data_IF_352886197995
#
_entry.id   IF_352886197995
#
_cell.length_a   1.000
_cell.length_b   1.000
_cell.length_c   1.000
_cell.angle_alpha   90.00
_cell.angle_beta   90.00
_cell.angle_gamma   90.00
#
_symmetry.space_group_name_H-M   'P 1'
#
loop_
_entity.id
_entity.type
_entity.pdbx_description
1 polymer ?
#
# COMPACT_ATOMS: atom_id res chain seq x y z
N UNK A 1 38.74 7.73 -26.32
CA UNK A 1 38.34 7.56 -25.89
C UNK A 1 38.11 7.76 -23.96
N UNK A 2 37.80 9.01 -24.11
CA UNK A 2 37.69 10.13 -22.62
C UNK A 2 36.82 11.33 -23.11
N UNK A 3 36.05 10.89 -23.44
CA UNK A 3 34.93 12.00 -23.78
C UNK A 3 33.37 11.83 -23.90
N UNK A 4 32.80 10.95 -22.85
CA UNK A 4 31.64 10.25 -23.32
C UNK A 4 31.07 10.99 -21.43
N UNK A 5 31.55 11.42 -20.73
CA UNK A 5 31.37 11.97 -19.59
C UNK A 5 31.18 12.91 -18.90
N UNK A 6 30.77 13.57 -19.55
CA UNK A 6 30.01 15.28 -19.40
C UNK A 6 29.05 15.67 -19.54
N UNK A 7 28.15 14.51 -20.11
CA UNK A 7 26.79 15.01 -20.78
C UNK A 7 25.36 14.53 -20.09
N UNK A 8 26.00 13.91 -19.12
CA UNK A 8 24.70 13.28 -17.73
C UNK A 8 25.05 13.53 -16.34
N UNK A 9 25.68 14.47 -16.38
CA UNK A 9 25.90 14.68 -15.14
C UNK A 9 25.01 16.70 -14.94
N UNK A 10 24.65 17.21 -15.98
CA UNK A 10 24.04 18.16 -16.32
C UNK A 10 21.94 18.06 -16.27
N UNK A 11 21.81 17.05 -16.29
CA UNK A 11 20.51 15.93 -16.21
C UNK A 11 20.06 15.71 -14.69
N UNK A 12 21.41 15.95 -14.01
CA UNK A 12 21.68 15.13 -12.60
C UNK A 12 20.78 15.81 -11.52
N UNK A 13 20.87 17.36 -12.03
CA UNK A 13 20.43 18.55 -10.94
C UNK A 13 19.42 19.42 -10.99
N UNK A 14 18.57 19.02 -12.53
CA UNK A 14 17.00 19.35 -12.68
C UNK A 14 16.10 18.33 -12.03
N UNK A 15 16.75 16.94 -11.74
CA UNK A 15 15.82 16.00 -11.42
C UNK A 15 15.56 15.66 -9.50
N UNK A 16 16.62 16.33 -9.21
CA UNK A 16 15.84 16.95 -7.38
C UNK A 16 14.90 17.36 -6.60
N UNK A 17 14.41 18.34 -8.17
CA UNK A 17 13.52 19.29 -8.24
C UNK A 17 12.30 19.05 -8.39
N UNK A 18 11.67 17.45 -9.69
CA UNK A 18 10.41 17.52 -10.35
C UNK A 18 9.82 16.17 -9.55
N UNK A 19 10.39 15.09 -8.36
CA UNK A 19 9.76 14.47 -7.87
C UNK A 19 9.03 15.25 -6.79
N UNK A 20 9.17 16.22 -6.37
CA UNK A 20 8.85 16.96 -5.83
C UNK A 20 7.54 17.75 -6.30
N UNK A 21 7.65 17.33 -7.57
CA UNK A 21 5.90 18.44 -8.07
C UNK A 21 4.70 18.16 -8.55
N UNK A 22 4.46 16.68 -8.06
CA UNK A 22 3.92 15.61 -7.81
C UNK A 22 3.54 15.58 -6.26
N UNK A 23 4.60 15.83 -5.22
CA UNK A 23 4.31 15.63 -4.10
C UNK A 23 3.50 17.05 -3.41
N UNK A 24 2.89 18.18 -4.41
CA UNK A 24 2.26 19.21 -3.65
C UNK A 24 1.05 18.97 -4.34
N UNK A 25 0.56 18.13 -4.44
CA UNK A 25 -1.13 17.76 -5.13
C UNK A 25 -2.25 17.19 -3.80
N UNK A 26 -1.28 16.27 -2.86
CA UNK A 26 -1.81 15.72 -1.63
C UNK A 26 -1.09 15.73 -0.49
N UNK A 27 -0.21 16.90 -0.55
CA UNK A 27 0.19 17.09 0.44
C UNK A 27 -0.54 17.18 2.04
N UNK A 28 -0.82 16.60 3.22
CA UNK A 28 -1.42 16.66 4.11
C UNK A 28 -2.01 18.26 4.34
N UNK A 29 -3.27 18.48 3.98
CA UNK A 29 -4.38 19.53 3.72
C UNK A 29 -3.87 19.58 5.18
N UNK A 30 -2.96 20.63 5.75
CA UNK A 30 -2.87 21.57 6.72
C UNK A 30 -3.88 21.92 7.64
N UNK A 31 -5.66 21.95 6.98
CA UNK A 31 -6.48 22.41 7.41
C UNK A 31 -7.31 21.26 7.45
N UNK A 32 -6.98 20.04 7.78
CA UNK A 32 -7.67 18.54 7.49
C UNK A 32 -8.82 18.41 6.84
N UNK A 33 -9.17 19.21 6.05
CA UNK A 33 -10.35 20.12 5.25
C UNK A 33 -10.70 19.04 3.86
N UNK A 34 -10.96 17.56 4.05
CA UNK A 34 -11.01 17.09 3.09
C UNK A 34 -12.55 17.34 2.43
N UNK A 35 -12.53 18.11 1.38
CA UNK A 35 -13.95 18.82 1.02
C UNK A 35 -15.04 17.61 0.64
N UNK A 36 -15.22 16.71 0.69
CA UNK A 36 -16.10 15.79 0.20
C UNK A 36 -16.77 15.05 1.17
N UNK A 37 -17.02 15.28 2.08
CA UNK A 37 -17.38 14.73 3.30
C UNK A 37 -19.71 15.47 3.38
N UNK A 38 -20.23 14.34 2.82
CA UNK A 38 -21.59 14.52 3.01
C UNK A 38 -22.12 13.91 4.46
N UNK A 39 -22.65 14.25 5.90
CA UNK A 39 -23.04 13.15 6.91
C UNK A 39 -24.43 13.15 7.03
N UNK A 40 -25.27 13.22 5.71
CA UNK A 40 -26.15 12.87 5.38
C UNK A 40 -26.27 11.56 4.16
N UNK A 41 -25.27 11.67 3.37
CA UNK A 41 -24.95 10.67 2.19
C UNK A 41 -23.89 10.05 2.54
N UNK A 42 -23.00 10.55 2.28
CA UNK A 42 -21.63 9.80 3.04
C UNK A 42 -21.53 8.19 3.37
N UNK A 43 -21.94 6.78 2.75
CA UNK A 43 -22.14 5.57 3.54
C UNK A 43 -20.58 5.31 3.97
N UNK A 44 -19.10 5.55 3.30
CA UNK A 44 -18.22 4.71 3.60
C UNK A 44 -17.02 5.65 3.21
N UNK A 45 -15.95 6.06 3.91
CA UNK A 45 -14.78 6.70 3.84
C UNK A 45 -13.52 5.44 3.24
N UNK A 46 -13.06 5.84 2.09
CA UNK A 46 -11.69 4.88 1.64
C UNK A 46 -10.69 5.67 1.99
N UNK A 47 -9.69 4.77 2.64
CA UNK A 47 -8.30 5.06 2.63
C UNK A 47 -7.35 4.17 1.57
N UNK A 48 -6.47 4.71 1.21
CA UNK A 48 -5.40 3.54 0.53
C UNK A 48 -4.27 4.68 -0.35
N UNK A 49 -3.74 3.83 -0.94
CA UNK A 49 -2.66 4.14 -2.34
C UNK A 49 -2.89 4.52 -3.49
N UNK A 50 -2.38 4.47 -4.97
CA UNK A 50 -2.44 4.78 -5.70
C UNK A 50 -3.53 3.95 -6.66
N UNK A 51 -3.91 2.55 -5.95
CA UNK A 51 -4.70 1.60 -6.33
C UNK A 51 -6.10 2.04 -5.96
N UNK A 52 -6.72 2.81 -4.60
CA UNK A 52 -7.63 3.61 -4.41
C UNK A 52 -7.32 4.75 -5.02
N UNK A 53 -6.54 5.77 -5.18
CA UNK A 53 -6.70 7.02 -5.88
C UNK A 53 -6.76 6.96 -7.63
N UNK A 54 -6.19 5.72 -8.26
CA UNK A 54 -6.72 5.89 -9.94
C UNK A 54 -7.52 5.26 -10.21
N UNK A 55 -8.89 5.02 -9.73
CA UNK A 55 -9.89 4.54 -9.57
C UNK A 55 -11.07 5.71 -10.50
N UNK A 56 -10.76 6.69 -10.51
CA UNK A 56 -11.41 7.83 -11.53
C UNK A 56 -10.84 8.15 -12.43
N UNK A 57 -9.01 7.63 -12.23
CA UNK A 57 -8.16 8.29 -13.47
C UNK A 57 -8.39 7.12 -15.06
N UNK A 58 -8.12 8.65 -15.95
CA UNK A 58 -8.44 7.64 -17.10
C UNK A 58 -7.28 7.27 -17.42
N UNK A 59 -7.42 5.58 -18.33
CA UNK A 59 -6.35 4.19 -18.34
C UNK A 59 -6.27 3.67 -17.09
N UNK A 60 -6.68 3.69 -15.79
CA UNK A 60 -7.13 2.84 -14.84
C UNK A 60 -8.50 2.40 -14.55
N UNK A 61 -9.43 3.36 -13.56
CA UNK A 61 -10.67 3.01 -13.44
C UNK A 61 -11.62 3.73 -14.19
N UNK A 62 -11.22 4.82 -14.72
CA UNK A 62 -12.28 5.83 -15.73
C UNK A 62 -13.50 6.75 -14.77
N UNK A 63 -14.22 5.78 -13.59
CA UNK A 63 -15.44 6.31 -13.56
C UNK A 63 -15.47 6.38 -11.62
N UNK A 64 -14.55 6.20 -10.84
CA UNK A 64 -14.53 6.32 -9.40
C UNK A 64 -15.52 4.99 -8.58
N UNK A 65 -15.02 5.30 -7.22
CA UNK A 65 -16.02 4.20 -6.51
C UNK A 65 -17.50 4.29 -6.21
N UNK A 66 -18.40 5.47 -6.24
CA UNK A 66 -19.63 5.33 -6.59
C UNK A 66 -20.42 4.79 -7.90
N UNK A 67 -19.71 4.79 -9.25
CA UNK A 67 -20.46 4.53 -10.43
C UNK A 67 -20.05 2.81 -10.17
N UNK A 68 -18.36 2.35 -9.77
CA UNK A 68 -18.24 1.09 -10.07
C UNK A 68 -19.17 0.13 -8.91
N UNK A 69 -19.31 0.93 -7.79
CA UNK A 69 -20.27 -0.01 -6.53
C UNK A 69 -21.55 0.57 -7.38
N UNK A 70 -22.46 1.48 -7.85
CA UNK A 70 -23.90 1.37 -8.55
C UNK A 70 -23.87 0.70 -9.43
N UNK A 71 -22.91 0.25 -10.42
CA UNK A 71 -22.88 -1.01 -11.47
C UNK A 71 -23.63 -2.39 -10.60
N UNK A 72 -22.63 -2.92 -9.87
CA UNK A 72 -22.79 -3.88 -8.88
C UNK A 72 -23.91 -4.13 -7.83
N UNK A 73 -24.80 -3.19 -7.98
CA UNK A 73 -25.88 -2.67 -6.74
C UNK A 73 -26.90 -1.48 -6.96
N UNK A 74 -27.44 -1.31 -7.80
CA UNK A 74 -28.07 0.22 -8.09
C UNK A 74 -28.96 0.65 -7.22
N UNK A 75 -29.73 -0.12 -6.45
CA UNK A 75 -30.56 0.27 -5.80
C UNK A 75 -29.73 0.92 -3.93
N UNK A 76 -28.48 0.92 -3.86
CA UNK A 76 -27.67 1.44 -2.98
C UNK A 76 -27.71 2.85 -3.55
N UNK A 77 -27.86 3.69 -2.87
CA UNK A 77 -26.71 5.27 -2.96
C UNK A 77 -25.12 5.68 -2.59
N UNK A 78 -24.75 4.43 -3.20
CA UNK A 78 -23.13 4.83 -2.69
C UNK A 78 -22.39 5.85 -3.33
N UNK A 79 -22.77 7.26 -1.74
CA UNK A 79 -22.00 7.92 -1.20
C UNK A 79 -20.56 7.73 -1.33
N UNK A 80 -19.34 7.62 -1.58
CA UNK A 80 -17.99 7.29 -0.84
C UNK A 80 -17.35 8.57 -1.19
N UNK A 81 -17.14 9.09 0.42
CA UNK A 81 -15.47 9.95 0.27
C UNK A 81 -14.42 9.18 -0.43
N UNK A 82 -13.71 9.20 -1.29
CA UNK A 82 -12.03 8.42 -1.26
C UNK A 82 -10.63 9.52 -0.75
N UNK A 83 -10.44 8.70 0.42
CA UNK A 83 -9.46 9.49 0.74
C UNK A 83 -7.65 9.09 0.29
N UNK A 84 -7.93 8.17 -0.49
CA UNK A 84 -6.89 7.27 -1.24
C UNK A 84 -5.62 8.48 -1.80
N UNK A 85 -4.86 7.50 -1.83
CA UNK A 85 -3.68 8.70 -2.42
C UNK A 85 -2.14 7.96 -2.98
N UNK A 86 -1.64 8.60 -4.41
CA UNK A 86 -0.55 7.70 -4.40
C UNK A 86 0.33 7.80 -4.01
N UNK A 87 1.12 6.62 -3.85
CA UNK A 87 2.32 6.56 -2.75
C UNK A 87 2.42 6.29 -1.91
N UNK A 88 1.22 6.58 -0.68
CA UNK A 88 1.03 6.69 0.18
C UNK A 88 1.46 5.25 0.85
N UNK A 89 1.96 5.09 2.26
CA UNK A 89 2.15 4.28 3.09
C UNK A 89 1.10 3.87 4.11
N UNK A 90 1.54 2.92 4.94
CA UNK A 90 0.43 2.69 6.33
C UNK A 90 0.97 3.91 6.76
N UNK A 91 2.12 4.43 7.23
CA UNK A 91 2.64 5.51 7.91
C UNK A 91 2.12 6.72 7.66
N UNK A 92 1.91 6.88 5.93
CA UNK A 92 1.27 8.50 5.85
C UNK A 92 -0.04 8.35 6.09
N UNK A 93 -0.73 7.25 5.58
CA UNK A 93 -1.99 6.85 6.20
C UNK A 93 -2.39 7.60 7.72
N UNK A 94 -1.62 6.96 8.46
CA UNK A 94 -1.43 6.85 10.02
C UNK A 94 -1.46 8.87 10.32
N UNK A 95 -0.09 9.09 9.37
CA UNK A 95 0.23 10.10 9.73
C UNK A 95 -0.75 11.58 9.56
N UNK A 96 -1.54 11.11 8.69
CA UNK A 96 -2.96 11.89 8.45
C UNK A 96 -3.84 12.03 9.17
N UNK A 97 -4.08 11.03 9.72
CA UNK A 97 -5.20 10.62 11.09
C UNK A 97 -4.92 11.36 12.12
N UNK A 98 -3.75 10.80 12.91
CA UNK A 98 -2.85 11.55 13.86
C UNK A 98 -2.92 13.00 13.70
N UNK A 99 -2.44 13.72 12.63
CA UNK A 99 -2.34 15.10 12.34
C UNK A 99 -3.50 15.37 12.24
N UNK A 100 -4.80 15.11 12.18
CA UNK A 100 -6.38 15.61 11.68
C UNK A 100 -6.95 15.07 12.93
N UNK A 101 -6.07 14.68 13.85
CA UNK A 101 -6.98 14.33 14.99
C UNK A 101 -6.48 15.02 16.53
N UNK A 102 -5.49 15.70 16.29
CA UNK A 102 -4.49 16.18 17.54
C UNK A 102 -5.31 17.17 18.33
N UNK A 103 -5.96 17.79 18.29
CA UNK A 103 -6.72 19.25 18.18
C UNK A 103 -8.27 18.98 18.09
N UNK A 104 -9.31 19.55 19.04
CA UNK A 104 -10.25 19.98 18.78
C UNK A 104 -10.95 20.95 17.15
N UNK A 105 -10.15 21.90 17.21
CA UNK A 105 -10.12 22.41 15.53
C UNK A 105 -10.22 21.77 14.41
N UNK A 106 -8.54 20.50 14.06
CA UNK A 106 -8.67 19.60 13.33
C UNK A 106 -9.78 18.41 13.06
N UNK A 107 -9.93 18.16 14.71
CA UNK A 107 -11.20 16.84 14.52
C UNK A 107 -12.07 17.65 13.86
N UNK A 108 -13.13 18.57 14.31
CA UNK A 108 -13.88 19.32 14.10
C UNK A 108 -13.70 19.54 12.37
N UNK A 109 -12.81 19.85 11.88
CA UNK A 109 -12.79 19.53 10.27
C UNK A 109 -12.62 18.44 9.45
N UNK A 110 -11.91 17.34 10.24
CA UNK A 110 -11.53 15.49 9.28
C UNK A 110 -12.87 14.87 9.98
N UNK A 111 -13.83 15.27 9.05
CA UNK A 111 -14.88 14.57 8.86
C UNK A 111 -14.78 13.17 7.75
N UNK A 112 -15.63 11.89 8.72
CA UNK A 112 -15.44 11.07 7.71
C UNK A 112 -16.74 10.15 8.08
N UNK A 113 -17.01 9.07 7.29
CA UNK A 113 -18.16 7.79 7.45
C UNK A 113 -17.98 7.15 8.86
N UNK A 114 -18.85 6.61 9.07
CA UNK A 114 -18.71 5.49 10.59
C UNK A 114 -18.26 4.36 9.68
N UNK A 115 -18.08 3.68 8.65
CA UNK A 115 -17.91 2.64 8.10
C UNK A 115 -16.62 3.31 7.23
N UNK A 116 -15.53 2.74 7.55
CA UNK A 116 -14.43 3.25 6.95
C UNK A 116 -13.60 1.76 6.18
N UNK A 117 -13.18 1.93 4.47
CA UNK A 117 -12.90 0.61 4.17
C UNK A 117 -11.28 1.19 3.96
N UNK A 118 -10.40 0.44 4.25
CA UNK A 118 -8.79 0.53 3.88
C UNK A 118 -8.13 -0.64 3.19
N UNK A 119 -7.21 0.29 1.98
CA UNK A 119 -6.79 -0.88 1.20
C UNK A 119 -5.26 -0.24 1.39
N UNK A 120 -4.69 -0.81 1.79
CA UNK A 120 -2.78 -0.13 1.95
C UNK A 120 -1.84 -0.95 2.50
N UNK A 121 0.02 -0.99 1.83
CA UNK A 121 0.59 -1.66 2.73
C UNK A 121 1.29 -2.31 1.12
N UNK A 122 1.04 -1.99 -0.16
CA UNK A 122 1.53 -2.07 -1.41
C UNK A 122 2.48 -1.27 -1.20
N UNK A 123 2.77 -0.05 -0.88
CA UNK A 123 4.11 0.80 -0.99
C UNK A 123 4.96 0.92 0.25
N UNK A 124 4.37 -0.14 1.53
CA UNK A 124 5.69 -0.20 2.16
C UNK A 124 6.53 -1.46 1.68
N UNK A 125 5.84 -2.42 1.11
CA UNK A 125 6.68 -3.81 0.78
C UNK A 125 7.51 -2.77 -0.45
N UNK A 126 6.90 -1.94 -1.41
CA UNK A 126 7.75 -1.05 -2.55
C UNK A 126 9.11 -0.54 -2.39
N UNK A 127 8.79 0.55 -1.04
CA UNK A 127 10.04 0.80 0.22
C UNK A 127 10.91 0.12 0.14
N UNK A 128 10.86 -1.37 0.37
CA UNK A 128 11.77 -2.41 0.94
C UNK A 128 12.18 -2.99 -0.59
N UNK A 129 11.81 -2.72 -1.64
CA UNK A 129 12.32 -3.46 -2.50
C UNK A 129 13.59 -3.99 -2.46
N UNK A 130 14.51 -2.98 -2.95
CA UNK A 130 15.42 -3.06 -2.68
C UNK A 130 16.35 -4.47 -1.20
N UNK A 131 16.09 -3.82 -0.72
CA UNK A 131 16.38 -5.19 0.95
C UNK A 131 15.96 -6.28 0.40
N UNK A 132 14.86 -6.41 -0.02
CA UNK A 132 13.86 -8.19 -0.13
C UNK A 132 14.22 -8.62 -1.48
N UNK A 133 14.75 -7.74 -2.08
CA UNK A 133 15.72 -8.52 -3.29
C UNK A 133 16.63 -9.25 -3.18
N UNK A 134 17.75 -8.85 -1.72
CA UNK A 134 18.64 -9.10 -1.52
C UNK A 134 18.44 -9.83 -0.40
N UNK A 135 17.69 -9.79 0.63
CA UNK A 135 17.57 -10.62 1.53
C UNK A 135 16.01 -10.74 2.07
N UNK A 136 15.76 -11.95 0.39
CA UNK A 136 14.46 -12.37 1.27
C UNK A 136 13.73 -12.67 2.22
N UNK A 137 15.08 -13.81 3.09
CA UNK A 137 14.73 -13.74 4.68
C UNK A 137 13.96 -12.76 5.28
N UNK A 138 14.58 -11.52 5.08
CA UNK A 138 13.71 -10.14 5.83
C UNK A 138 12.26 -10.13 5.32
N UNK A 139 11.63 -10.50 4.45
CA UNK A 139 9.81 -10.93 4.59
C UNK A 139 9.60 -10.53 5.34
N UNK A 140 9.88 -11.79 6.65
CA UNK A 140 8.01 -11.83 7.57
C UNK A 140 9.16 -10.73 8.80
N UNK A 141 9.82 -10.10 8.90
CA UNK A 141 10.12 -8.52 9.52
C UNK A 141 9.24 -7.58 9.01
N UNK A 142 9.67 -7.41 7.27
CA UNK A 142 9.07 -6.24 6.97
C UNK A 142 6.86 -6.38 7.17
N UNK A 143 6.53 -7.75 6.78
CA UNK A 143 5.43 -7.84 6.82
C UNK A 143 4.75 -7.84 8.37
N UNK A 144 5.85 -8.48 9.38
CA UNK A 144 5.13 -7.75 10.78
C UNK A 144 5.09 -6.73 10.76
N UNK A 145 5.77 -5.63 10.77
CA UNK A 145 5.88 -4.31 10.61
C UNK A 145 4.90 -3.72 9.79
N UNK A 146 4.73 -4.16 8.74
CA UNK A 146 3.45 -3.50 8.07
C UNK A 146 1.86 -3.87 8.77
N UNK A 147 2.19 -5.21 8.98
CA UNK A 147 0.97 -5.71 10.19
C UNK A 147 0.88 -4.76 11.27
N UNK A 148 1.72 -4.83 12.19
CA UNK A 148 1.79 -3.56 13.45
C UNK A 148 1.43 -2.30 12.72
N UNK A 149 1.70 -1.73 11.78
CA UNK A 149 1.42 -0.37 12.02
C UNK A 149 0.06 -0.12 11.51
N UNK A 150 -0.52 -1.29 10.55
CA UNK A 150 -1.97 -1.64 9.82
C UNK A 150 -2.76 -1.24 11.27
N UNK A 151 -1.97 -2.32 12.11
CA UNK A 151 -3.13 -2.60 13.80
C UNK A 151 -2.89 -1.26 14.53
N UNK A 152 -2.20 -0.27 14.53
CA UNK A 152 -2.18 1.25 15.25
C UNK A 152 -3.12 2.01 14.02
N UNK A 153 -3.31 1.80 13.37
CA UNK A 153 -4.51 2.55 12.38
C UNK A 153 -5.64 2.21 12.52
N UNK A 154 -5.87 0.82 12.71
CA UNK A 154 -7.11 0.35 12.77
C UNK A 154 -7.45 0.65 14.21
N UNK A 155 -6.53 0.87 15.52
CA UNK A 155 -6.69 1.24 16.83
C UNK A 155 -6.99 2.55 17.13
N UNK A 156 -6.56 3.86 15.79
CA UNK A 156 -6.98 5.01 15.67
C UNK A 156 -8.18 4.90 15.14
N UNK A 157 -8.33 4.41 14.67
CA UNK A 157 -10.01 4.61 13.71
C UNK A 157 -11.01 3.75 15.25
N UNK A 158 -10.57 2.73 15.23
CA UNK A 158 -11.58 2.30 16.69
C UNK A 158 -11.25 2.64 17.67
N UNK A 159 -10.38 3.91 18.12
CA UNK A 159 -10.26 4.94 19.18
C UNK A 159 -11.89 4.68 20.31
N UNK A 160 -12.31 4.74 20.78
CA UNK A 160 -13.59 4.72 21.06
C UNK A 160 -14.32 6.23 20.76
N UNK A 161 -13.63 7.13 20.98
CA UNK A 161 -13.69 8.58 20.84
C UNK A 161 -14.84 8.75 18.87
N UNK A 162 -14.38 7.49 17.85
CA UNK A 162 -14.72 7.58 16.88
C UNK A 162 -15.25 6.50 16.74
N UNK A 163 -14.91 5.06 17.02
CA UNK A 163 -15.90 4.08 16.93
C UNK A 163 -15.90 3.58 15.75
N UNK A 164 -15.14 3.92 14.78
CA UNK A 164 -15.46 3.36 13.55
C UNK A 164 -15.44 1.88 12.97
N UNK A 165 -16.29 1.57 12.61
CA UNK A 165 -16.58 0.14 11.53
C UNK A 165 -15.33 -0.27 10.18
N UNK A 166 -14.55 -0.73 10.88
CA UNK A 166 -13.60 -0.62 9.16
C UNK A 166 -13.55 -2.01 8.50
N UNK A 167 -13.20 -2.29 7.46
CA UNK A 167 -13.04 -3.21 6.30
C UNK A 167 -11.82 -2.88 6.00
N UNK A 168 -10.81 -4.08 6.49
CA UNK A 168 -9.54 -3.58 5.23
C UNK A 168 -9.58 -5.25 4.59
N UNK A 169 -9.19 -4.47 3.48
CA UNK A 169 -8.84 -5.04 2.35
C UNK A 169 -7.71 -5.20 1.72
N UNK A 170 -7.23 -6.66 1.91
CA UNK A 170 -5.84 -6.88 1.55
C UNK A 170 -5.29 -6.51 -0.06
N UNK A 171 -4.11 -6.48 -0.40
CA UNK A 171 -3.95 -6.20 -1.66
C UNK A 171 -3.60 -6.58 -2.41
N UNK A 172 -3.87 -6.64 -4.08
CA UNK A 172 -3.52 -7.51 -4.70
C UNK A 172 -2.14 -8.33 -5.34
N UNK A 173 -2.15 -9.08 -5.86
CA UNK A 173 -1.02 -9.24 -6.70
C UNK A 173 -0.49 -8.96 -8.05
N UNK A 174 0.75 -8.63 -7.90
CA UNK A 174 1.44 -7.80 -8.89
C UNK A 174 1.75 -8.65 -10.37
N UNK A 175 1.99 -7.80 -11.70
CA UNK A 175 2.26 -8.57 -12.27
C UNK A 175 3.84 -9.15 -12.81
N UNK A 176 4.13 -10.58 -12.06
CA UNK A 176 5.30 -11.26 -11.99
C UNK A 176 5.43 -12.34 -13.06
N UNK A 177 6.88 -12.66 -13.48
CA UNK A 177 6.94 -14.04 -14.77
C UNK A 177 5.68 -15.05 -14.12
N UNK A 178 5.56 -15.43 -15.50
CA UNK A 178 4.59 -16.83 -15.62
C UNK A 178 5.28 -17.73 -16.28
N UNK A 179 5.21 -18.89 -15.38
CA UNK A 179 5.68 -20.14 -15.69
C UNK A 179 5.04 -20.85 -17.02
N UNK A 180 3.80 -20.48 -17.83
CA UNK A 180 3.31 -20.14 -18.74
C UNK A 180 3.50 -19.35 -20.08
N UNK A 181 3.91 -18.15 -19.65
CA UNK A 181 3.30 -16.78 -20.45
C UNK A 181 5.23 -16.49 -20.75
N UNK A 182 5.80 -16.83 -19.59
CA UNK A 182 7.23 -16.06 -19.84
C UNK A 182 7.55 -15.25 -18.89
N UNK A 183 8.73 -14.23 -19.26
CA UNK A 183 8.85 -12.89 -18.62
C UNK A 183 7.77 -11.81 -18.70
N UNK A 184 7.42 -11.25 -17.61
CA UNK A 184 5.98 -9.61 -17.46
C UNK A 184 6.01 -9.22 -18.92
N UNK A 185 7.42 -8.93 -19.81
CA UNK A 185 7.58 -7.95 -20.99
C UNK A 185 7.33 -8.92 -22.45
N UNK A 186 6.88 -10.17 -21.93
CA UNK A 186 6.32 -10.92 -23.16
C UNK A 186 5.15 -11.12 -23.44
N UNK A 187 4.13 -10.83 -22.42
CA UNK A 187 2.46 -11.28 -22.21
C UNK A 187 2.06 -10.02 -21.50
N UNK A 188 2.79 -8.88 -20.84
CA UNK A 188 2.32 -7.76 -20.22
C UNK A 188 1.90 -7.16 -21.84
N UNK A 189 0.50 -6.67 -21.95
CA UNK A 189 0.53 -5.58 -23.28
C UNK A 189 -0.48 -4.61 -22.40
N UNK A 190 0.11 -3.54 -22.36
CA UNK A 190 -0.50 -2.21 -22.38
C UNK A 190 -1.90 -1.80 -22.41
N UNK A 191 -3.11 -1.77 -22.24
CA UNK A 191 -4.51 -1.45 -22.62
C UNK A 191 -4.96 -2.83 -23.38
N UNK A 192 -5.24 -3.79 -23.18
CA UNK A 192 -5.99 -4.41 -23.77
C UNK A 192 -7.17 -4.58 -24.06
N UNK A 193 -7.79 -3.85 -23.04
CA UNK A 193 -9.27 -3.46 -23.31
C UNK A 193 -9.57 -1.93 -22.70
N UNK A 194 -10.47 -0.89 -23.86
CA UNK A 194 -10.22 0.05 -23.89
C UNK A 194 -12.09 0.20 -24.34
N UNK A 195 -13.23 1.33 -23.68
CA UNK A 195 -14.27 1.13 -23.90
C UNK A 195 -14.29 1.81 -25.41
N UNK A 196 -15.07 1.10 -25.96
CA UNK A 196 -15.86 1.83 -27.36
C UNK A 196 -16.44 2.50 -28.09
N UNK A 197 -16.04 3.58 -28.64
CA UNK A 197 -17.29 3.96 -29.51
C UNK A 197 -17.16 6.11 -29.45
N UNK A 198 -17.61 6.75 -28.28
CA UNK A 198 -18.34 7.91 -28.24
C UNK A 198 -17.21 8.65 -27.62
N UNK A 199 -16.90 8.32 -26.31
CA UNK A 199 -16.14 8.46 -25.24
C UNK A 199 -14.46 9.16 -25.54
N UNK A 200 -14.19 8.42 -26.46
CA UNK A 200 -12.84 8.13 -26.68
C UNK A 200 -12.10 9.19 -27.52
N UNK A 201 -12.97 10.13 -28.73
CA UNK A 201 -12.05 10.94 -28.82
C UNK A 201 -11.80 11.88 -28.01
N UNK A 202 -12.08 12.53 -27.13
CA UNK A 202 -11.35 13.99 -26.32
C UNK A 202 -10.00 13.39 -25.82
N UNK A 203 -10.12 11.97 -25.12
CA UNK A 203 -8.99 11.54 -24.49
C UNK A 203 -7.55 11.25 -25.72
N UNK A 204 -7.84 11.09 -26.41
CA UNK A 204 -6.86 10.47 -27.63
C UNK A 204 -5.83 11.85 -28.32
N UNK A 205 -6.56 13.17 -27.48
CA UNK A 205 -5.70 14.43 -27.70
C UNK A 205 -5.16 14.67 -26.44
N UNK A 206 -5.11 14.16 -25.60
CA UNK A 206 -4.19 14.05 -24.22
C UNK A 206 -3.47 13.08 -24.14
N UNK A 207 -3.64 12.31 -24.32
CA UNK A 207 -2.92 10.91 -24.46
C UNK A 207 -1.43 10.87 -24.95
N UNK A 208 -1.18 11.85 -26.17
CA UNK A 208 0.21 11.47 -26.93
C UNK A 208 1.18 12.11 -26.36
N UNK A 209 1.50 13.11 -25.30
CA UNK A 209 2.47 13.42 -24.61
C UNK A 209 2.63 13.28 -23.25
N UNK A 210 1.95 12.53 -22.22
CA UNK A 210 2.11 12.22 -20.65
C UNK A 210 2.50 11.07 -20.41
N UNK A 211 2.14 9.96 -20.94
CA UNK A 211 2.12 8.82 -20.40
C UNK A 211 3.82 7.59 -21.06
N UNK A 212 4.22 8.65 -22.57
CA UNK A 212 6.02 8.45 -22.07
C UNK A 212 6.60 9.07 -21.13
N UNK A 213 6.63 9.83 -20.52
CA UNK A 213 6.96 10.63 -19.56
C UNK A 213 7.23 9.87 -18.48
N UNK A 214 5.95 9.78 -17.82
CA UNK A 214 5.76 8.81 -16.67
C UNK A 214 5.92 7.49 -16.47
N UNK A 215 6.39 6.82 -17.26
CA UNK A 215 7.13 5.67 -17.74
C UNK A 215 8.52 5.52 -17.55
N UNK A 216 9.41 6.17 -18.13
CA UNK A 216 10.22 6.62 -18.20
C UNK A 216 10.63 7.07 -17.10
N UNK A 217 10.08 7.92 -16.24
CA UNK A 217 10.23 8.20 -14.83
C UNK A 217 10.22 7.52 -14.05
N UNK A 218 9.44 6.49 -13.57
CA UNK A 218 9.66 5.27 -13.16
C UNK A 218 9.81 4.21 -13.39
N UNK A 219 10.69 3.96 -14.48
CA UNK A 219 11.33 3.00 -14.94
C UNK A 219 13.23 3.90 -14.30
N UNK A 220 13.25 4.77 -14.64
CA UNK A 220 14.66 5.73 -14.71
C UNK A 220 14.52 5.83 -12.72
N UNK A 221 13.64 5.91 -12.17
CA UNK A 221 13.78 6.35 -10.27
C UNK A 221 13.72 5.19 -10.27
N UNK A 222 13.52 4.37 -10.55
CA UNK A 222 13.52 2.42 -10.03
C UNK A 222 15.00 2.22 -10.26
N UNK A 223 15.73 2.22 -12.08
CA UNK A 223 16.76 2.01 -12.27
C UNK A 223 18.08 2.99 -11.55
N UNK A 224 17.41 3.96 -11.23
CA UNK A 224 18.42 4.83 -10.36
C UNK A 224 18.73 4.43 -9.27
N UNK A 225 17.99 3.96 -8.48
CA UNK A 225 17.21 3.37 -7.18
C UNK A 225 18.15 1.76 -7.21
N UNK A 226 17.78 1.02 -8.08
CA UNK A 226 18.22 -0.38 -8.15
C UNK A 226 20.05 0.36 -8.28
N UNK A 227 20.38 0.69 -9.41
CA UNK A 227 22.05 1.03 -10.10
C UNK A 227 22.55 1.58 -8.81
N UNK A 228 22.15 2.69 -7.99
CA UNK A 228 22.92 3.07 -6.99
C UNK A 228 22.50 2.21 -5.54
N UNK A 229 21.72 1.32 -5.35
CA UNK A 229 21.84 0.35 -4.26
C UNK A 229 22.74 -1.00 -5.04
N UNK A 230 22.92 -1.23 -6.45
CA UNK A 230 23.65 -1.92 -6.57
C UNK A 230 25.54 -1.30 -6.39
N UNK A 231 25.37 -0.18 -7.45
CA UNK A 231 26.70 0.50 -6.98
C UNK A 231 27.02 0.72 -5.23
N UNK A 232 26.44 0.71 -4.52
CA UNK A 232 26.46 0.85 -3.07
C UNK A 232 26.73 -0.46 -1.95
N UNK A 233 25.90 -1.36 -2.53
CA UNK A 233 25.66 -2.92 -2.20
C UNK A 233 27.46 -3.36 -2.45
N UNK A 234 27.49 -3.24 -4.00
CA UNK A 234 28.85 -3.52 -4.78
C UNK A 234 30.20 -2.87 -4.22
N UNK A 235 30.37 -1.38 -4.02
CA UNK A 235 30.92 -0.52 -3.44
C UNK A 235 31.52 -1.56 -1.85
N UNK A 236 30.49 -1.92 -0.96
CA UNK A 236 30.33 -2.67 0.38
C UNK A 236 30.78 -3.91 0.17
N UNK A 237 30.49 -4.96 -0.57
CA UNK A 237 31.37 -5.77 -1.34
C UNK A 237 32.50 -6.21 -1.76
N UNK A 238 32.68 -5.08 -2.54
CA UNK A 238 33.86 -4.57 -3.34
C UNK A 238 34.88 -3.76 -2.04
N UNK A 239 34.67 -3.10 -1.14
CA UNK A 239 35.25 -2.70 -0.04
C UNK A 239 36.04 -4.12 1.21
N UNK A 240 34.94 -5.09 1.56
CA UNK A 240 34.95 -6.01 1.96
C UNK A 240 35.79 -6.95 1.86
N UNK A 241 35.65 -7.40 -0.03
CA UNK A 241 36.37 -8.09 -0.59
C UNK A 241 37.64 -7.65 -0.55
N UNK A 242 38.39 -6.53 -0.68
CA UNK A 242 39.48 -5.27 -1.24
C UNK A 242 40.40 -6.39 0.32
N UNK A 243 39.69 -6.65 1.35
CA UNK A 243 40.23 -7.17 2.68
C UNK A 243 41.13 -8.65 2.20
N UNK A 244 40.36 -8.97 1.18
CA UNK A 244 40.85 -10.37 0.81
C UNK A 244 41.02 -10.57 -0.77
N UNK A 245 41.54 -9.36 -0.86
CA UNK A 245 42.99 -9.23 -2.24
C UNK A 245 42.70 -9.77 -3.77
N UNK A 246 41.82 -9.83 -4.21
CA UNK A 246 42.00 -10.34 -5.98
C UNK A 246 40.76 -9.97 -6.79
N UNK A 247 40.81 -9.36 -7.57
CA UNK A 247 40.11 -9.02 -9.20
C UNK A 247 39.60 -10.23 -9.70
N UNK A 248 39.83 -11.64 -9.37
CA UNK A 248 39.70 -12.65 -9.79
C UNK A 248 37.63 -12.82 -8.96
N UNK A 249 37.95 -12.73 -7.66
CA UNK A 249 36.45 -12.87 -6.92
C UNK A 249 35.48 -11.50 -7.17
N UNK A 250 35.67 -10.48 -8.39
CA UNK A 250 34.60 -10.05 -8.64
C UNK A 250 34.27 -10.33 -10.60
N UNK A 251 35.35 -11.24 -10.76
CA UNK A 251 34.92 -11.92 -12.18
C UNK A 251 34.13 -12.65 -12.06
N UNK A 252 34.19 -13.64 -11.28
CA UNK A 252 33.80 -15.08 -10.65
C UNK A 252 32.04 -14.87 -10.15
N UNK A 253 32.37 -13.99 -9.42
CA UNK A 253 30.83 -13.40 -8.77
C UNK A 253 30.07 -12.78 -10.15
N UNK A 254 30.54 -12.14 -11.27
CA UNK A 254 30.10 -11.89 -12.11
C UNK A 254 29.67 -13.05 -13.43
N UNK A 255 30.19 -14.15 -13.16
CA UNK A 255 30.25 -15.49 -13.97
C UNK A 255 29.23 -16.37 -13.16
N UNK A 256 29.19 -16.10 -11.56
CA UNK A 256 27.76 -16.40 -11.58
C UNK A 256 26.68 -16.41 -11.47
N UNK A 257 26.49 -14.75 -11.42
CA UNK A 257 25.12 -13.61 -11.81
C UNK A 257 25.01 -13.83 -13.45
N UNK A 258 25.78 -14.06 -14.28
CA UNK A 258 25.54 -14.11 -15.58
C UNK A 258 25.15 -16.04 -16.00
N UNK A 259 25.68 -17.07 -14.99
CA UNK A 259 25.35 -18.63 -14.97
C UNK A 259 24.57 -19.20 -14.59
N UNK A 260 24.17 -18.32 -14.01
CA UNK A 260 22.46 -19.20 -12.76
C UNK A 260 22.96 -19.85 -11.87
N UNK A 261 24.34 -20.03 -11.72
CA UNK A 261 25.04 -21.22 -10.59
C UNK A 261 25.44 -20.33 -9.16
N UNK A 262 25.09 -21.09 -8.44
CA UNK A 262 25.20 -20.99 -6.71
C UNK A 262 26.81 -21.34 -6.46
N UNK A 263 27.41 -20.43 -6.27
CA UNK A 263 29.08 -20.25 -5.05
C UNK A 263 28.90 -21.52 -4.71
N UNK A 264 28.02 -22.10 -3.73
CA UNK A 264 28.25 -23.03 -2.63
C UNK A 264 27.84 -24.37 -2.99
N UNK A 265 26.39 -24.08 -4.17
CA UNK A 265 25.97 -25.39 -4.77
C UNK A 265 24.84 -25.68 -3.82
N UNK A 266 24.55 -25.27 -2.39
CA UNK A 266 23.90 -25.15 -1.70
C UNK A 266 22.59 -24.30 -1.78
N UNK A 267 22.38 -22.95 -2.06
CA UNK A 267 21.47 -21.73 -2.05
C UNK A 267 20.52 -21.38 -3.84
N UNK A 268 20.84 -22.57 -4.36
CA UNK A 268 20.37 -22.66 -5.57
C UNK A 268 18.93 -21.87 -5.76
N UNK A 269 18.10 -22.02 -4.55
CA UNK A 269 17.03 -21.39 -4.58
C UNK A 269 16.86 -19.63 -4.57
N UNK A 270 18.21 -19.38 -3.54
CA UNK A 270 18.27 -17.95 -3.28
C UNK A 270 19.02 -17.27 -5.19
N UNK A 271 20.07 -18.05 -5.60
CA UNK A 271 20.25 -17.53 -7.05
C UNK A 271 19.10 -17.53 -8.37
N UNK A 272 18.23 -18.44 -8.13
CA UNK A 272 17.11 -18.36 -8.46
C UNK A 272 16.31 -17.06 -8.32
N UNK A 273 15.44 -17.08 -6.87
CA UNK A 273 15.27 -15.36 -6.40
C UNK A 273 15.34 -14.31 -6.64
N UNK A 274 17.37 -14.12 -6.45
CA UNK A 274 17.61 -13.27 -7.14
C UNK A 274 17.29 -12.74 -8.51
N UNK A 275 18.13 -13.92 -9.23
CA UNK A 275 17.79 -13.73 -10.70
C UNK A 275 16.63 -13.06 -11.47
N UNK A 276 15.25 -14.03 -10.56
CA UNK A 276 14.15 -13.90 -10.93
C UNK A 276 13.50 -12.87 -10.66
N UNK A 277 13.83 -12.03 -9.52
CA UNK A 277 14.04 -10.06 -9.11
C UNK A 277 14.43 -9.90 -10.24
N UNK A 278 15.80 -9.82 -10.41
CA UNK A 278 16.57 -9.37 -11.28
C UNK A 278 15.80 -8.78 -12.75
N UNK A 279 15.14 -9.69 -13.21
CA UNK A 279 14.66 -9.74 -14.57
C UNK A 279 12.79 -9.03 -14.06
N UNK A 280 12.47 -9.42 -13.44
CA UNK A 280 11.58 -8.46 -12.86
C UNK A 280 11.02 -7.52 -11.18
N UNK A 281 11.83 -6.30 -11.13
CA UNK A 281 12.38 -6.30 -9.91
C UNK A 281 11.47 -5.67 -9.25
N UNK A 282 10.32 -5.09 -9.62
CA UNK A 282 9.03 -4.20 -8.91
C UNK A 282 8.33 -5.09 -8.71
N UNK A 283 7.85 -6.32 -9.83
CA UNK A 283 6.31 -7.20 -9.39
C UNK A 283 6.61 -8.26 -8.66
N UNK A 284 8.04 -9.10 -8.77
CA UNK A 284 7.79 -10.53 -8.11
C UNK A 284 8.28 -9.84 -6.74
N UNK A 285 8.90 -9.52 -6.04
CA UNK A 285 9.21 -9.59 -4.60
C UNK A 285 7.83 -8.92 -4.30
N UNK A 286 7.18 -7.62 -4.41
CA UNK A 286 5.92 -7.10 -3.90
C UNK A 286 4.81 -8.50 -4.51
N UNK A 287 4.78 -8.79 -5.31
CA UNK A 287 3.47 -9.86 -5.14
C UNK A 287 4.32 -10.80 -4.55
N UNK A 288 4.85 -11.43 -3.81
CA UNK A 288 4.93 -12.40 -2.96
C UNK A 288 4.96 -11.47 -1.52
N UNK A 289 5.37 -10.42 -1.29
CA UNK A 289 5.00 -9.92 -0.24
C UNK A 289 3.87 -9.48 0.53
N UNK A 290 2.90 -9.26 -0.53
CA UNK A 290 1.62 -9.30 -1.05
C UNK A 290 0.46 -10.40 -0.54
N UNK A 291 1.35 -11.64 -1.15
CA UNK A 291 0.84 -12.81 -0.57
C UNK A 291 0.94 -13.19 0.78
N UNK A 292 1.87 -13.09 1.32
CA UNK A 292 1.82 -13.31 2.56
C UNK A 292 1.64 -12.63 3.54
N UNK A 293 1.55 -11.16 3.20
CA UNK A 293 0.37 -10.87 4.04
C UNK A 293 -0.62 -10.60 3.94
N UNK A 294 -1.56 -11.35 3.70
CA UNK A 294 -2.86 -12.00 3.49
C UNK A 294 -3.62 -12.18 5.14
N UNK A 295 -2.66 -13.24 5.53
CA UNK A 295 -3.35 -14.19 6.20
C UNK A 295 -2.60 -13.29 7.94
N UNK A 296 -1.68 -12.59 7.54
CA UNK A 296 -0.65 -11.77 8.86
C UNK A 296 -2.20 -10.38 9.22
N UNK A 297 -2.55 -9.92 8.39
CA UNK A 297 -3.89 -9.31 8.39
C UNK A 297 -5.20 -9.73 8.39
N UNK A 298 -5.27 -10.95 8.31
CA UNK A 298 -6.60 -11.80 8.76
C UNK A 298 -6.73 -12.22 10.53
N UNK A 299 -4.97 -12.62 10.67
CA UNK A 299 -4.76 -13.17 11.94
C UNK A 299 -4.83 -11.61 12.99
N UNK A 300 -4.24 -10.85 12.29
CA UNK A 300 -4.66 -8.76 13.63
C UNK A 300 -5.80 -8.70 13.25
N UNK A 301 -7.08 -8.93 12.22
CA UNK A 301 -8.20 -8.84 12.30
C UNK A 301 -9.01 -9.41 13.20
N UNK A 302 -8.54 -10.75 13.80
CA UNK A 302 -9.17 -11.65 14.55
C UNK A 302 -9.38 -11.55 15.87
N UNK A 303 -7.43 -11.13 16.03
CA UNK A 303 -7.00 -10.48 17.32
C UNK A 303 -7.90 -8.47 17.67
N UNK A 304 -7.93 -7.89 17.05
CA UNK A 304 -8.58 -6.92 17.10
C UNK A 304 -9.67 -6.97 17.40
N UNK A 305 -10.54 -8.25 16.55
CA UNK A 305 -12.14 -7.85 17.24
C UNK A 305 -11.93 -9.30 18.71
N UNK A 306 -11.58 -9.71 19.03
CA UNK A 306 -11.24 -10.47 20.34
C UNK A 306 -10.73 -9.25 21.56
N UNK A 307 -9.78 -7.99 20.68
CA UNK A 307 -9.56 -7.04 21.98
C UNK A 307 -10.39 -6.27 22.52
N UNK A 308 -10.30 -5.96 23.96
CA UNK A 308 -11.44 -5.88 24.93
C UNK A 308 -10.41 -5.44 25.75
N UNK A 309 -10.09 -3.93 25.81
CA UNK A 309 -9.37 -3.08 26.42
C UNK A 309 -9.72 -1.59 27.41
N UNK A 310 -9.99 -1.39 28.10
CA UNK A 310 -10.48 -0.30 29.16
C UNK A 310 -9.07 0.28 29.39
N UNK A 311 -9.06 2.02 29.00
CA UNK A 311 -8.55 3.10 29.39
C UNK A 311 -8.98 4.24 30.22
N UNK A 312 -8.70 4.20 31.16
CA UNK A 312 -8.99 5.40 32.35
C UNK A 312 -7.80 6.58 32.32
N UNK A 313 -8.87 7.38 31.64
CA UNK A 313 -8.14 8.72 31.79
C UNK A 313 -8.37 9.89 32.97
N UNK A 314 -7.50 10.65 33.78
CA UNK A 314 -7.65 11.46 34.85
C UNK A 314 -7.22 12.67 34.15
N UNK A 315 -7.88 13.58 34.17
CA UNK A 315 -7.56 14.98 34.52
C UNK A 315 -7.32 15.44 35.65
N UNK A 316 -6.29 16.93 35.51
CA UNK A 316 -6.07 17.42 37.29
C UNK A 316 -7.59 17.96 37.61
N UNK A 317 -7.94 17.81 38.76
CA UNK A 317 -9.35 18.11 39.45
C UNK A 317 -10.19 17.72 38.49
N UNK A 318 -10.06 16.76 37.47
CA UNK A 318 -11.72 15.84 37.10
C UNK A 318 -12.12 14.23 37.23
N UNK A 319 -13.13 14.20 37.44
CA UNK A 319 -13.31 12.52 37.57
C UNK A 319 -12.86 11.96 36.53
N UNK A 320 -12.71 11.00 36.78
CA UNK A 320 -11.49 9.83 35.94
C UNK A 320 -12.71 9.39 35.06
N UNK A 321 -12.67 9.50 33.52
CA UNK A 321 -13.46 9.02 32.68
C UNK A 321 -12.38 7.78 32.21
N UNK A 322 -13.40 6.65 32.29
CA UNK A 322 -13.28 5.29 31.68
C UNK A 322 -13.71 4.99 30.22
N UNK A 323 -13.02 4.65 29.67
CA UNK A 323 -13.21 4.32 27.90
C UNK A 323 -12.74 2.95 27.74
N UNK A 324 -13.52 2.54 27.05
CA UNK A 324 -13.70 0.98 26.35
C UNK A 324 -13.79 0.97 25.58
N UNK A 325 -12.70 -0.04 24.81
CA UNK A 325 -12.37 -0.36 23.20
C UNK A 325 -13.62 -1.45 23.24
N UNK A 326 -14.37 -1.31 22.51
CA UNK A 326 -15.56 -2.64 21.99
C UNK A 326 -14.82 -3.81 21.36
N UNK A 327 -14.95 -4.58 21.42
CA UNK A 327 -14.75 -5.99 20.82
C UNK A 327 -15.53 -6.13 19.48
N UNK A 328 -15.13 -6.38 18.03
CA UNK A 328 -15.48 -6.88 17.06
C UNK A 328 -15.44 -5.35 16.03
N UNK A 329 -16.01 -5.24 15.34
CA UNK A 329 -16.52 -4.21 14.05
C UNK A 329 -15.27 -3.77 12.89
N UNK A 330 -14.07 -4.92 13.27
CA UNK A 330 -13.09 -5.20 11.95
C UNK A 330 -13.26 -6.09 10.95
N UNK A 331 -13.23 -6.35 9.96
CA UNK A 331 -13.57 -6.96 9.43
C UNK A 331 -12.38 -7.11 8.01
N UNK A 332 -12.30 -8.54 7.21
CA UNK A 332 -11.22 -8.55 6.53
C UNK A 332 -11.90 -9.01 5.38
N UNK A 333 -11.64 -8.50 3.76
CA UNK A 333 -11.56 -9.08 2.36
C UNK A 333 -10.25 -9.24 1.94
N UNK A 334 -9.99 -10.35 1.57
CA UNK A 334 -8.88 -11.33 1.18
C UNK A 334 -9.35 -11.03 -0.64
N UNK A 335 -8.28 -10.29 -1.09
CA UNK A 335 -8.59 -9.75 -2.18
C UNK A 335 -7.27 -10.24 -3.23
N UNK A 336 -6.03 -11.17 -3.06
CA UNK A 336 -5.42 -11.37 -3.35
C UNK A 336 -6.00 -12.09 -4.42
N UNK A 337 -6.64 -13.32 -4.03
CA UNK A 337 -6.98 -14.47 -5.05
C UNK A 337 -8.03 -14.52 -6.11
N UNK A 338 -8.85 -13.29 -6.37
CA UNK A 338 -9.22 -12.58 -7.05
C UNK A 338 -8.21 -12.58 -7.94
N UNK A 339 -7.49 -11.87 -7.91
CA UNK A 339 -6.42 -11.51 -9.11
C UNK A 339 -5.22 -12.20 -9.31
N UNK A 340 -5.37 -13.37 -9.04
CA UNK A 340 -4.35 -14.25 -9.91
C UNK A 340 -4.41 -15.22 -10.51
N UNK A 341 -3.65 -15.28 -11.42
CA UNK A 341 -3.68 -15.91 -12.57
C UNK A 341 -4.09 -17.41 -11.96
N UNK A 342 -4.77 -18.24 -11.73
CA UNK A 342 -5.11 -19.61 -11.28
C UNK A 342 -4.02 -20.71 -11.82
N UNK A 343 -4.28 -20.49 -13.23
CA UNK A 343 -2.93 -21.61 -14.10
C UNK A 343 -1.80 -21.80 -13.22
N UNK A 344 -1.31 -20.54 -13.04
CA UNK A 344 0.21 -20.40 -12.82
C UNK A 344 0.29 -20.68 -10.91
N UNK A 345 -0.91 -20.39 -10.34
CA UNK A 345 -0.64 -21.12 -9.20
C UNK A 345 -0.35 -22.48 -8.86
N UNK A 346 -1.46 -22.91 -10.20
CA UNK A 346 -1.33 -24.94 -10.20
C UNK A 346 0.34 -24.93 -10.11
N UNK A 347 0.98 -24.32 -11.28
CA UNK A 347 2.19 -24.79 -11.15
C UNK A 347 3.53 -23.94 -10.46
N UNK A 348 3.00 -23.75 -8.65
CA UNK A 348 3.61 -23.39 -8.06
C UNK A 348 4.11 -22.32 -7.91
N UNK A 349 3.24 -21.08 -8.20
CA UNK A 349 3.37 -19.48 -9.01
C UNK A 349 2.14 -18.81 -8.24
N UNK A 350 2.02 -19.15 -7.00
CA UNK A 350 0.54 -18.34 -6.59
C UNK A 350 0.92 -16.88 -6.28
N UNK A 351 1.48 -16.17 -7.17
CA UNK A 351 1.43 -14.66 -6.75
C UNK A 351 1.91 -14.11 -8.80
N UNK A 352 1.32 -14.93 -9.47
CA UNK A 352 1.24 -14.57 -10.80
C UNK A 352 -0.20 -13.47 -10.84
N UNK A 353 -0.16 -12.30 -10.70
CA UNK A 353 -0.78 -11.72 -11.13
C UNK A 353 -1.97 -11.95 -12.92
N UNK A 354 -3.41 -11.99 -12.91
CA UNK A 354 -4.14 -12.10 -14.09
C UNK A 354 -3.81 -11.03 -15.50
N UNK A 355 -3.22 -10.74 -16.02
CA UNK A 355 -2.81 -9.47 -16.73
C UNK A 355 -3.63 -9.12 -17.11
N UNK A 356 -5.10 -9.95 -17.88
CA UNK A 356 -5.96 -8.73 -18.09
C UNK A 356 -7.13 -7.91 -17.20
N UNK A 357 -6.57 -7.85 -16.35
CA UNK A 357 -7.00 -7.07 -15.16
C UNK A 357 -6.52 -5.98 -14.95
N UNK A 358 -4.91 -5.84 -15.44
CA UNK A 358 -3.71 -4.73 -15.42
C UNK A 358 -3.42 -4.11 -16.24
N UNK A 359 -3.46 -2.28 -15.91
CA UNK A 359 -3.10 -1.48 -16.75
C UNK A 359 -1.74 -0.99 -17.00
N UNK A 360 -1.05 -1.47 -15.85
CA UNK A 360 0.33 -1.39 -15.73
C UNK A 360 1.19 -3.01 -14.76
N UNK A 361 2.49 -2.53 -14.10
CA UNK A 361 2.17 -3.95 -13.39
C UNK A 361 1.91 -4.24 -11.91
N UNK A 362 1.27 -2.63 -11.31
CA UNK A 362 0.76 -3.00 -10.18
C UNK A 362 -0.63 -2.46 -10.12
N UNK A 363 -1.08 -2.09 -11.04
CA UNK A 363 -2.44 -0.97 -11.06
C UNK A 363 -3.22 -2.00 -12.09
N UNK A 364 -5.05 -1.68 -11.14
CA UNK A 364 -5.66 -2.18 -12.13
C UNK A 364 -6.03 -1.66 -13.47
N UNK A 365 -6.93 -2.31 -14.39
CA UNK A 365 -7.57 -1.45 -15.35
C UNK A 365 -8.87 -1.44 -14.98
N UNK A 366 -9.79 -1.44 -15.87
CA UNK A 366 -11.52 -0.96 -15.81
C UNK A 366 -12.10 -2.18 -15.28
N UNK A 367 -11.55 -3.54 -16.07
CA UNK A 367 -11.95 -4.30 -16.23
C UNK A 367 -11.36 -5.23 -14.42
N UNK A 368 -10.39 -4.88 -13.51
CA UNK A 368 -10.03 -5.06 -12.46
C UNK A 368 -10.44 -4.12 -11.50
N UNK A 369 -10.97 -2.92 -11.68
CA UNK A 369 -11.75 -2.17 -11.23
C UNK A 369 -13.18 -2.97 -10.90
N UNK A 370 -14.00 -3.30 -12.04
CA UNK A 370 -15.04 -3.87 -11.97
C UNK A 370 -15.36 -5.06 -10.57
N UNK A 371 -14.09 -6.63 -11.45
CA UNK A 371 -14.02 -7.19 -10.15
C UNK A 371 -13.59 -6.92 -8.81
N UNK A 372 -13.28 -6.01 -8.81
CA UNK A 372 -12.96 -5.55 -7.13
C UNK A 372 -14.18 -4.70 -6.60
N UNK A 373 -15.06 -3.74 -7.06
CA UNK A 373 -16.11 -3.48 -6.62
C UNK A 373 -17.15 -4.08 -6.77
N UNK A 374 -16.97 -5.52 -7.47
CA UNK A 374 -18.30 -6.77 -7.21
C UNK A 374 -17.96 -7.10 -5.86
N UNK A 375 -16.19 -7.19 -5.49
CA UNK A 375 -16.00 -7.90 -4.11
C UNK A 375 -16.36 -7.15 -2.71
N UNK A 376 -16.07 -5.89 -3.42
CA UNK A 376 -16.14 -4.48 -2.00
C UNK A 376 -17.79 -4.97 -1.63
N UNK A 377 -18.54 -4.62 -3.05
CA UNK A 377 -19.97 -4.36 -2.81
C UNK A 377 -20.73 -5.54 -2.19
N UNK A 378 -20.43 -6.87 -2.46
CA UNK A 378 -21.18 -8.44 -2.00
C UNK A 378 -20.30 -8.19 -0.30
N UNK A 379 -19.16 -7.52 -0.41
CA UNK A 379 -19.02 -7.45 1.48
C UNK A 379 -19.57 -6.49 2.37
N UNK A 380 -19.73 -5.16 1.42
CA UNK A 380 -20.50 -4.23 2.19
C UNK A 380 -22.20 -4.75 2.64
N UNK A 381 -22.49 -5.09 1.46
CA UNK A 381 -23.97 -5.85 1.99
C UNK A 381 -24.02 -6.87 3.06
N UNK A 382 -22.83 -7.83 2.62
CA UNK A 382 -22.81 -8.81 3.80
C UNK A 382 -22.91 -7.80 5.35
N UNK A 383 -22.00 -7.46 5.46
CA UNK A 383 -21.58 -5.95 6.76
C UNK A 383 -22.84 -5.17 7.28
N UNK A 384 -23.89 -5.35 6.26
CA UNK A 384 -24.87 -4.36 6.40
C UNK A 384 -24.43 -2.91 6.27
N UNK A 385 -23.67 -2.59 5.43
CA UNK A 385 -23.37 -0.93 4.90
C UNK A 385 -24.13 -0.86 3.50
N UNK A 386 -25.46 -0.51 3.59
CA UNK A 386 -26.31 -0.21 2.11
C UNK A 386 -27.53 0.63 2.54
N UNK A 387 -26.89 1.44 3.84
CA UNK A 387 -27.61 2.54 4.07
C UNK A 387 -27.15 2.94 5.37
N UNK A 388 -26.85 4.91 5.34
CA UNK A 388 -26.47 5.15 6.41
C UNK A 388 -26.77 4.33 7.76
N UNK A 389 -25.68 4.28 8.57
CA UNK A 389 -26.42 3.95 10.47
C UNK A 389 -27.13 5.02 10.76
N UNK A 390 -28.26 4.08 11.29
CA UNK A 390 -29.31 4.96 12.36
C UNK A 390 -28.58 6.05 13.05
N UNK A 391 -29.05 7.48 13.28
CA UNK A 391 -28.33 8.23 14.18
C UNK A 391 -28.69 7.89 15.57
N UNK A 392 -27.33 7.52 16.17
CA UNK A 392 -27.58 7.59 17.35
C UNK A 392 -27.74 8.41 18.11
N UNK A 393 -29.10 8.55 18.82
CA UNK A 393 -29.83 9.67 19.30
C UNK A 393 -29.59 9.98 20.76
N UNK A 394 -29.00 11.05 20.55
CA UNK A 394 -28.42 11.86 21.49
C UNK A 394 -29.88 13.08 21.68
N UNK A 395 -30.71 12.35 21.76
CA UNK A 395 -32.31 13.28 22.24
C UNK A 395 -32.55 14.98 21.36
N UNK A 396 -32.57 14.21 19.96
CA UNK A 396 -32.77 15.54 19.34
C UNK A 396 -31.51 16.45 18.66
N UNK A 397 -30.23 15.93 18.62
CA UNK A 397 -28.80 16.24 18.04
C UNK A 397 -28.30 14.75 17.73
N UNK A 398 -28.50 15.09 16.17
CA UNK A 398 -28.11 13.35 14.86
C UNK A 398 -26.23 13.42 15.72
N UNK A 399 -25.88 12.47 16.11
CA UNK A 399 -24.40 12.76 16.91
C UNK A 399 -23.94 11.99 15.34
N UNK A 400 -22.95 13.55 15.14
CA UNK A 400 -22.75 13.82 13.31
C UNK A 400 -21.19 13.75 14.16
N UNK A 401 -20.66 13.87 15.58
CA UNK A 401 -19.13 14.36 15.71
C UNK A 401 -18.81 13.28 17.05
N UNK A 402 -17.87 12.93 16.59
CA UNK A 402 -16.70 12.82 18.25
C UNK A 402 -16.83 12.22 19.36
N UNK A 403 -18.46 11.81 19.86
CA UNK A 403 -18.92 11.17 21.19
C UNK A 403 -19.83 9.70 21.03
N UNK A 404 -19.34 9.58 19.87
CA UNK A 404 -20.58 7.89 20.21
C UNK A 404 -19.90 6.81 20.52
N UNK A 405 -20.10 6.69 21.65
CA UNK A 405 -19.07 5.81 22.60
C UNK A 405 -19.13 6.03 24.35
N UNK A 406 -19.52 6.89 24.65
CA UNK A 406 -19.58 7.40 26.05
C UNK A 406 -20.84 6.92 26.47
N UNK A 407 -21.24 6.71 27.52
CA UNK A 407 -22.89 6.48 28.63
C UNK A 407 -22.83 8.35 29.18
N UNK A 408 -22.22 9.05 28.93
CA UNK A 408 -22.32 10.59 29.13
C UNK A 408 -21.48 11.55 28.28
N UNK A 409 -22.22 12.08 28.09
CA UNK A 409 -21.84 13.56 26.51
C UNK A 409 -20.42 14.02 27.76
N UNK A 410 -19.34 14.50 27.59
CA UNK A 410 -18.62 15.61 28.22
C UNK A 410 -18.79 16.69 28.42
N UNK A 411 -18.66 17.03 29.44
CA UNK A 411 -19.15 19.02 30.13
C UNK A 411 -18.82 19.84 28.41
N UNK A 412 -19.23 20.66 28.55
CA UNK A 412 -18.86 21.77 27.49
C UNK A 412 -17.42 22.30 27.69
N UNK A 413 -17.00 22.49 26.78
CA UNK A 413 -15.25 22.50 27.33
C UNK A 413 -14.07 21.96 28.00
N UNK A 414 -14.75 20.60 27.92
CA UNK A 414 -13.84 19.74 28.45
C UNK A 414 -12.96 19.10 27.18
N UNK A 415 -11.64 19.29 26.77
CA UNK A 415 -10.28 18.47 26.56
C UNK A 415 -10.35 17.69 26.30
N UNK A 416 -10.88 16.37 25.27
CA UNK A 416 -10.70 15.36 25.55
C UNK A 416 -8.88 14.67 24.89
N UNK A 417 -8.25 14.49 25.20
CA UNK A 417 -6.90 13.99 24.62
C UNK A 417 -7.34 12.39 23.92
N UNK A 418 -6.96 11.85 23.03
CA UNK A 418 -7.22 10.70 22.31
C UNK A 418 -6.03 9.76 23.10
N UNK A 419 -6.13 8.41 23.82
CA UNK A 419 -5.08 7.98 24.29
C UNK A 419 -3.85 8.09 22.92
N UNK A 420 -2.69 8.18 23.47
CA UNK A 420 -1.61 8.27 22.37
C UNK A 420 -1.39 6.94 21.69
N UNK A 421 -1.56 7.05 20.81
CA UNK A 421 -1.40 5.67 19.66
C UNK A 421 0.11 5.88 19.88
N UNK A 422 0.16 3.92 19.42
CA UNK A 422 1.54 3.56 19.41
C UNK A 422 2.41 4.02 17.95
N UNK A 423 3.33 4.22 18.61
CA UNK A 423 4.24 4.94 17.25
C UNK A 423 4.16 3.62 16.25
N UNK A 424 4.22 4.58 15.06
CA UNK A 424 4.38 3.71 13.65
C UNK A 424 6.09 3.05 13.54
N UNK A 425 6.13 2.25 12.86
CA UNK A 425 7.40 1.79 12.56
C UNK A 425 8.15 1.78 11.48
N UNK A 426 9.26 2.43 11.33
CA UNK A 426 9.66 3.33 10.08
C UNK A 426 10.54 2.60 9.24
N UNK A 427 11.72 1.84 10.20
CA UNK A 427 13.42 1.62 10.07
C UNK A 427 12.55 -0.27 9.73
N UNK A 428 13.56 -0.63 8.26
CA UNK A 428 13.63 -1.97 8.15
C UNK A 428 14.48 -2.52 9.00
N UNK A 429 14.77 -3.58 9.50
CA UNK A 429 15.75 -4.37 10.24
C UNK A 429 16.88 -4.65 9.40
N UNK A 430 17.50 -4.02 10.62
CA UNK A 430 19.57 -4.24 9.85
C UNK A 430 19.36 -4.77 9.22
N UNK A 431 20.75 -4.59 8.04
CA UNK A 431 20.94 -5.38 6.80
C UNK A 431 21.49 -6.72 7.66
N UNK A 432 21.57 -7.70 7.04
CA UNK A 432 22.54 -8.95 7.55
C UNK A 432 23.37 -9.03 6.98
N UNK A 433 24.73 -8.33 7.31
CA UNK A 433 25.71 -7.97 5.86
C UNK A 433 26.51 -9.39 5.90
N UNK A 434 27.04 -10.69 7.38
CA UNK A 434 27.06 -11.35 6.98
C UNK A 434 26.64 -12.94 6.56
N UNK A 435 24.84 -12.64 6.74
CA UNK A 435 24.56 -13.97 5.57
C UNK A 435 24.80 -13.24 4.38
N UNK A 436 24.18 -12.09 3.66
CA UNK A 436 24.70 -11.80 2.90
C UNK A 436 25.75 -12.33 1.96
N UNK A 437 26.93 -11.75 2.89
CA UNK A 437 28.48 -11.94 2.16
C UNK A 437 28.77 -13.36 2.16
N UNK A 438 27.85 -14.69 3.35
CA UNK A 438 27.83 -15.83 2.73
C UNK A 438 27.18 -16.32 1.68
N UNK A 439 26.00 -15.58 0.99
CA UNK A 439 25.58 -16.01 -0.19
C UNK A 439 25.85 -15.60 -1.39
N UNK A 440 26.42 -14.20 -1.20
CA UNK A 440 26.90 -13.82 -2.35
C UNK A 440 29.07 -14.28 -2.73
N UNK A 441 29.18 -14.85 -1.76
CA UNK A 441 30.61 -15.07 -2.05
C UNK A 441 31.19 -16.85 -2.10
N UNK A 442 30.05 -17.43 -1.17
CA UNK A 442 30.06 -18.80 -0.89
C UNK A 442 31.34 -19.10 0.83
N UNK A 443 31.58 -17.86 1.39
CA UNK A 443 32.57 -17.79 2.76
C UNK A 443 31.92 -17.34 3.45
N UNK A 444 31.59 -18.40 4.57
CA UNK A 444 30.28 -18.10 5.65
C UNK A 444 31.20 -18.75 6.92
N UNK A 445 31.41 -17.10 7.77
CA UNK A 445 32.53 -16.80 8.96
C UNK A 445 32.03 -17.20 10.01
#
# INVERSE_FOLDING_TARGET
MIEFSRYNAFLFLAFVFVCSSSLIAQGLDPDCNRTNFDPERTLVTFYGDSLGDYIDQEGYGYFGWETYLTIQNPQINWKIQNLAAGGWTTRDVYNLISHCSRNEINRNAYKTADNVAIEIGGNDYRDNLALLMWMPWKLGAVDQRVTYNTRVLVRMLRNPLRRKNVLLMGNFPAIAKSPTLGNYTDYFVYFKYWPTGQLMNAAEVIKNEKIKEQWNEAVKDLMQTLVYNFDQAFKLIRDALIFDGTVQSMSDMKSYFDGNISPTGQDEWYWRWLQDSLKNPISHVISIGLLIHQPSLEAMVNEENAYNNIYTYTEENKTPVTISYTAGGVRFLPLYTYFLRQTDAFYGHPYVANPNLYSDLVHLNHVGYYLWSYHVEKKFSEMGWTSLPEPTDYNGQACRHWNCGRTEKPPLGSVIQDPTPADVVVQPEPIDWALLFCFLTGKCW
#
